data_IF_194518226929
#
_entry.id   IF_194518226929
#
_cell.length_a   1.000
_cell.length_b   1.000
_cell.length_c   1.000
_cell.angle_alpha   90.00
_cell.angle_beta   90.00
_cell.angle_gamma   90.00
#
_symmetry.space_group_name_H-M   'P 1'
#
loop_
_entity.id
_entity.type
_entity.pdbx_description
1 polymer ?
#
# COMPACT_ATOMS: atom_id res chain seq x y z
N UNK A 1 7.69 -32.45 -8.90
CA UNK A 1 6.84 -32.24 -9.70
C UNK A 1 6.81 -30.57 -10.55
N UNK A 2 6.85 -29.69 -9.52
CA UNK A 2 6.42 -28.36 -10.06
C UNK A 2 8.19 -27.94 -11.15
N UNK A 3 8.91 -28.17 -10.63
CA UNK A 3 10.23 -27.82 -11.29
C UNK A 3 10.44 -28.63 -12.71
N UNK A 4 10.10 -30.07 -12.60
CA UNK A 4 9.90 -30.71 -13.86
C UNK A 4 8.76 -29.91 -15.10
N UNK A 5 7.56 -29.57 -14.09
CA UNK A 5 6.72 -29.01 -14.94
C UNK A 5 7.18 -27.74 -15.84
N UNK A 6 7.85 -26.68 -15.23
CA UNK A 6 8.23 -25.11 -15.68
C UNK A 6 9.77 -24.81 -14.91
N UNK A 7 10.37 -25.77 -14.88
CA UNK A 7 11.68 -25.30 -14.29
C UNK A 7 12.16 -24.31 -13.25
N UNK A 8 12.71 -23.99 -12.96
CA UNK A 8 13.09 -23.56 -11.85
C UNK A 8 14.14 -22.23 -11.73
N UNK A 9 13.92 -20.75 -11.33
CA UNK A 9 14.53 -19.50 -11.05
C UNK A 9 15.53 -19.65 -9.64
N UNK A 10 15.55 -21.12 -8.87
CA UNK A 10 15.62 -20.48 -7.44
C UNK A 10 14.69 -19.91 -6.36
N UNK A 11 14.15 -19.12 -6.47
CA UNK A 11 12.63 -18.34 -5.86
C UNK A 11 11.58 -19.42 -5.32
N UNK A 12 11.51 -19.52 -4.19
CA UNK A 12 10.20 -19.70 -4.03
C UNK A 12 9.96 -19.54 -2.82
N UNK A 13 8.17 -19.36 -2.94
CA UNK A 13 7.53 -18.18 -2.08
C UNK A 13 6.50 -19.53 -1.15
N UNK A 14 6.36 -19.00 0.33
CA UNK A 14 5.80 -19.87 1.33
C UNK A 14 5.57 -19.50 2.48
N UNK A 15 4.58 -19.64 2.88
CA UNK A 15 4.06 -18.62 4.06
C UNK A 15 3.31 -19.68 5.07
N UNK A 16 3.98 -19.73 6.07
CA UNK A 16 3.41 -21.09 6.82
C UNK A 16 1.77 -20.46 7.72
N UNK A 17 2.11 -19.00 8.26
CA UNK A 17 0.84 -18.25 9.16
C UNK A 17 0.91 -16.94 8.97
N UNK A 18 0.78 -16.62 7.77
CA UNK A 18 -0.05 -15.41 6.67
C UNK A 18 -1.38 -15.35 7.37
N UNK A 19 -1.76 -15.01 8.66
CA UNK A 19 -3.28 -14.28 9.40
C UNK A 19 -3.51 -15.47 10.29
N UNK A 20 -2.37 -16.43 10.66
CA UNK A 20 -2.51 -17.55 11.36
C UNK A 20 -1.96 -17.39 12.43
N UNK A 21 -2.30 -17.99 14.23
CA UNK A 21 -1.65 -18.35 15.29
C UNK A 21 -0.33 -19.47 14.93
N UNK A 22 0.74 -19.41 15.28
CA UNK A 22 1.38 -20.71 15.12
C UNK A 22 0.55 -21.20 16.52
N UNK A 23 0.86 -22.87 16.22
CA UNK A 23 0.16 -23.57 17.84
C UNK A 23 1.14 -23.56 19.07
N UNK A 24 2.25 -23.09 19.39
CA UNK A 24 3.75 -22.96 20.07
C UNK A 24 4.04 -21.46 19.99
N UNK A 25 3.98 -20.87 20.70
CA UNK A 25 5.22 -19.47 21.22
C UNK A 25 6.66 -19.85 21.24
N UNK A 26 6.97 -21.05 21.48
CA UNK A 26 8.41 -20.77 22.20
C UNK A 26 9.37 -21.29 20.61
N UNK A 27 10.03 -20.52 20.90
CA UNK A 27 11.06 -20.11 19.89
C UNK A 27 11.80 -21.22 18.93
N UNK A 28 12.13 -22.40 19.80
CA UNK A 28 12.65 -23.54 19.23
C UNK A 28 11.11 -24.33 18.46
N UNK A 29 10.38 -24.52 18.81
CA UNK A 29 9.48 -24.63 17.77
C UNK A 29 9.23 -23.98 16.52
N UNK A 30 9.21 -23.02 16.45
CA UNK A 30 9.29 -21.80 15.40
C UNK A 30 10.53 -22.24 14.66
N UNK A 31 11.65 -22.23 15.02
CA UNK A 31 13.15 -22.66 14.33
C UNK A 31 13.42 -23.62 13.97
N UNK A 32 12.41 -25.02 14.75
CA UNK A 32 12.77 -26.05 14.05
C UNK A 32 11.28 -26.31 12.66
N UNK A 33 10.61 -25.99 12.81
CA UNK A 33 9.63 -25.68 11.92
C UNK A 33 9.89 -24.92 10.44
N UNK A 34 10.58 -23.51 11.09
CA UNK A 34 11.27 -23.25 9.64
C UNK A 34 12.12 -23.36 8.94
N UNK A 35 13.37 -24.35 10.11
CA UNK A 35 14.63 -25.08 9.64
C UNK A 35 13.98 -26.39 8.68
N UNK A 36 12.66 -26.98 9.24
CA UNK A 36 12.02 -28.09 8.43
C UNK A 36 11.00 -27.98 6.72
N UNK A 37 10.55 -26.55 6.81
CA UNK A 37 10.35 -25.50 5.35
C UNK A 37 11.32 -25.86 4.62
N UNK A 38 12.25 -25.18 4.96
CA UNK A 38 13.61 -24.83 4.34
C UNK A 38 14.58 -25.87 3.70
N UNK A 39 14.60 -27.18 4.32
CA UNK A 39 15.38 -28.13 4.46
C UNK A 39 14.21 -28.89 3.37
N UNK A 40 12.94 -28.55 3.31
CA UNK A 40 12.88 -29.35 1.91
C UNK A 40 12.89 -28.73 0.75
N UNK A 41 12.93 -27.36 0.52
CA UNK A 41 13.36 -26.89 0.10
C UNK A 41 14.41 -27.15 -0.91
N UNK A 42 15.60 -27.22 0.05
CA UNK A 42 16.67 -27.73 -0.34
C UNK A 42 16.98 -29.31 -0.82
N UNK A 43 15.75 -29.87 -0.40
CA UNK A 43 16.02 -31.12 -1.08
C UNK A 43 15.06 -31.30 -2.64
N UNK A 44 15.02 -30.52 -3.17
CA UNK A 44 14.48 -30.41 -4.36
C UNK A 44 15.36 -29.57 -4.92
N UNK A 45 15.60 -28.21 -4.55
CA UNK A 45 16.46 -27.38 -5.27
C UNK A 45 17.55 -27.15 -4.15
N UNK A 46 19.28 -27.25 -4.13
CA UNK A 46 20.21 -26.95 -3.36
C UNK A 46 20.49 -25.28 -3.51
N UNK A 47 19.99 -24.75 -4.49
CA UNK A 47 20.31 -23.35 -4.44
C UNK A 47 18.68 -22.58 -3.92
N UNK A 48 17.69 -23.21 -3.72
CA UNK A 48 16.73 -22.68 -3.42
C UNK A 48 16.83 -21.42 -2.16
N UNK A 49 15.85 -20.21 -2.63
CA UNK A 49 16.00 -19.14 -1.79
C UNK A 49 14.49 -19.24 -1.26
N UNK A 50 13.92 -19.23 0.10
CA UNK A 50 12.85 -18.71 0.11
C UNK A 50 12.43 -17.16 -0.04
N UNK A 51 11.48 -16.75 -0.66
CA UNK A 51 10.99 -15.52 -0.84
C UNK A 51 9.52 -15.72 0.38
N UNK A 52 9.79 -14.66 1.56
CA UNK A 52 8.85 -14.87 2.50
C UNK A 52 8.18 -13.56 2.46
N UNK A 53 7.30 -13.48 3.35
CA UNK A 53 5.57 -12.53 3.09
C UNK A 53 6.18 -11.95 4.52
N UNK A 54 6.54 -10.66 5.40
CA UNK A 54 6.85 -10.02 6.39
C UNK A 54 5.26 -9.69 7.08
N UNK A 55 4.26 -9.78 6.56
CA UNK A 55 2.71 -9.49 7.01
C UNK A 55 2.94 -10.19 8.26
N UNK A 56 3.37 -11.40 9.04
CA UNK A 56 2.65 -11.60 9.86
C UNK A 56 3.23 -11.37 11.52
N UNK A 57 4.54 -10.33 11.06
CA UNK A 57 5.07 -9.27 11.67
C UNK A 57 4.06 -7.74 12.18
N UNK A 58 3.21 -7.63 10.99
CA UNK A 58 2.22 -6.74 11.22
C UNK A 58 1.00 -6.84 11.71
N UNK A 59 0.20 -8.24 11.06
CA UNK A 59 -0.88 -8.74 11.43
C UNK A 59 -1.08 -9.55 13.15
N UNK A 60 0.39 -9.97 13.26
CA UNK A 60 0.06 -10.42 14.89
C UNK A 60 1.31 -10.46 15.44
N UNK A 61 1.47 -8.71 15.73
CA UNK A 61 2.68 -8.11 16.32
C UNK A 61 2.78 -8.35 17.81
N UNK A 62 1.67 -9.20 18.53
CA UNK A 62 1.60 -9.67 19.86
C UNK A 62 2.51 -11.14 20.14
N UNK A 63 1.93 -11.95 19.14
CA UNK A 63 2.67 -13.38 18.99
C UNK A 63 4.26 -13.13 18.31
N UNK A 64 4.40 -11.85 17.39
CA UNK A 64 6.17 -12.08 16.99
C UNK A 64 7.08 -11.47 17.40
N UNK A 65 7.12 -11.51 18.68
CA UNK A 65 8.22 -10.54 19.46
C UNK A 65 9.71 -11.29 18.97
N UNK A 66 10.58 -10.56 19.35
CA UNK A 66 11.42 -10.46 18.63
C UNK A 66 12.47 -11.91 19.20
N UNK A 67 12.35 -12.48 20.20
CA UNK A 67 12.72 -14.47 20.31
C UNK A 67 12.01 -14.94 19.10
N UNK A 68 10.59 -15.17 18.85
CA UNK A 68 9.83 -15.75 18.10
C UNK A 68 10.68 -15.81 16.56
N UNK A 69 10.63 -14.45 16.15
CA UNK A 69 11.48 -13.76 14.84
C UNK A 69 13.05 -14.17 14.88
N UNK A 70 13.48 -13.77 15.87
CA UNK A 70 15.01 -14.74 15.63
C UNK A 70 15.14 -16.08 15.23
N UNK A 71 14.49 -16.87 16.23
CA UNK A 71 14.62 -18.04 16.48
C UNK A 71 14.04 -18.71 14.65
N UNK A 72 13.29 -18.35 14.16
CA UNK A 72 12.36 -18.17 12.75
C UNK A 72 13.34 -17.90 12.28
N UNK A 73 13.65 -16.98 11.90
CA UNK A 73 15.15 -16.23 10.77
C UNK A 73 16.38 -16.95 11.04
N UNK A 74 16.95 -17.17 12.57
CA UNK A 74 18.07 -17.67 12.82
C UNK A 74 18.27 -19.23 12.09
N UNK A 75 16.99 -19.58 11.50
CA UNK A 75 16.84 -21.52 11.64
C UNK A 75 17.32 -21.41 9.84
N UNK A 76 17.78 -20.41 9.58
CA UNK A 76 18.10 -20.36 7.72
C UNK A 76 18.94 -19.91 7.60
N UNK A 77 20.04 -20.10 6.38
CA UNK A 77 21.25 -19.10 6.14
C UNK A 77 20.64 -17.42 5.99
N UNK A 78 21.26 -16.80 5.67
CA UNK A 78 21.29 -15.72 5.70
C UNK A 78 20.67 -14.83 4.13
N UNK A 79 22.00 -16.06 3.05
CA UNK A 79 21.93 -15.78 1.67
C UNK A 79 20.72 -16.76 0.96
N UNK A 80 20.00 -17.44 2.02
CA UNK A 80 19.03 -18.40 1.84
C UNK A 80 17.53 -18.14 1.71
N UNK A 81 17.31 -16.74 2.06
CA UNK A 81 15.98 -16.13 2.38
C UNK A 81 15.88 -14.60 2.06
N UNK A 82 14.71 -14.29 1.35
CA UNK A 82 14.40 -12.54 1.18
C UNK A 82 13.29 -12.30 1.86
N UNK A 83 13.22 -11.32 2.65
CA UNK A 83 11.75 -10.99 3.24
C UNK A 83 11.51 -10.11 2.33
N UNK A 84 9.63 -9.56 2.25
CA UNK A 84 9.21 -8.99 1.99
C UNK A 84 8.51 -7.88 2.78
N UNK A 85 8.99 -6.92 3.28
CA UNK A 85 8.19 -6.25 4.18
C UNK A 85 7.10 -5.29 3.70
N UNK A 86 5.34 -5.99 3.63
CA UNK A 86 4.77 -6.13 2.89
C UNK A 86 4.45 -4.44 2.79
N UNK A 87 4.58 -3.69 3.63
CA UNK A 87 4.11 -2.63 4.38
C UNK A 87 4.31 -1.21 4.94
N UNK A 88 5.83 -0.83 4.04
CA UNK A 88 6.46 -0.22 4.11
C UNK A 88 5.84 1.43 4.47
N UNK A 89 4.94 1.67 3.51
CA UNK A 89 4.79 2.96 3.78
C UNK A 89 3.45 3.24 4.60
N UNK A 90 3.14 2.82 5.36
CA UNK A 90 2.58 2.34 6.74
C UNK A 90 2.99 2.01 8.07
N UNK A 91 3.08 0.45 7.97
CA UNK A 91 4.08 -0.16 9.45
C UNK A 91 4.99 -0.75 8.63
N UNK A 92 6.15 -0.26 8.82
CA UNK A 92 7.17 -1.00 8.39
C UNK A 92 7.38 -1.73 9.34
N UNK A 93 8.34 -2.94 9.15
CA UNK A 93 8.64 -3.91 10.24
C UNK A 93 10.07 -4.06 10.04
N UNK A 94 10.58 -3.66 9.02
CA UNK A 94 12.38 -4.08 9.36
C UNK A 94 13.10 -3.48 10.51
N UNK A 95 12.25 -2.18 11.06
CA UNK A 95 12.97 -1.30 11.87
C UNK A 95 12.75 -2.63 13.42
N UNK A 96 11.69 -2.89 13.17
CA UNK A 96 11.25 -4.04 14.60
C UNK A 96 12.19 -5.00 14.71
N UNK A 97 12.52 -5.52 13.54
CA UNK A 97 13.42 -6.83 13.58
C UNK A 97 14.84 -6.51 13.11
N UNK A 98 15.65 -5.61 13.51
CA UNK A 98 16.95 -5.09 13.16
C UNK A 98 17.50 -5.67 12.01
N UNK A 99 16.69 -5.02 10.82
CA UNK A 99 16.86 -5.01 9.35
C UNK A 99 16.61 -7.01 9.27
N UNK A 100 15.51 -7.47 9.65
CA UNK A 100 15.46 -9.06 9.74
C UNK A 100 16.13 -9.49 10.68
N UNK A 101 17.01 -9.24 11.16
CA UNK A 101 17.99 -9.63 11.71
C UNK A 101 18.86 -10.52 10.80
N UNK A 102 19.96 -9.76 9.75
CA UNK A 102 20.68 -10.46 8.47
C UNK A 102 19.82 -10.68 7.24
N UNK A 103 18.60 -11.02 7.12
CA UNK A 103 18.57 -11.27 6.03
C UNK A 103 18.27 -9.84 5.06
N UNK A 104 18.25 -10.71 3.77
CA UNK A 104 17.97 -9.54 2.43
C UNK A 104 16.66 -9.03 2.86
N UNK A 105 15.95 -8.13 2.25
CA UNK A 105 14.69 -7.85 2.16
C UNK A 105 14.17 -6.87 0.83
N UNK A 106 13.06 -6.37 0.69
CA UNK A 106 12.63 -5.51 0.14
C UNK A 106 11.53 -4.91 0.67
N UNK A 107 11.66 -3.18 0.37
CA UNK A 107 10.74 -2.34 0.84
C UNK A 107 9.68 -2.14 -0.02
N UNK A 108 8.65 -3.17 0.34
CA UNK A 108 7.45 -3.33 -0.01
C UNK A 108 6.03 -2.03 -0.23
N UNK A 109 5.44 -2.22 -1.07
CA UNK A 109 4.12 -1.24 -0.68
C UNK A 109 3.06 -1.98 -0.98
N UNK A 110 1.67 -1.84 0.23
CA UNK A 110 0.52 -2.46 -0.18
C UNK A 110 -0.46 -1.29 -0.37
N UNK A 111 -0.73 -0.80 -1.23
CA UNK A 111 -1.79 0.69 -1.25
C UNK A 111 -2.85 -0.22 -0.80
N UNK A 112 -3.71 -0.89 -1.54
CA UNK A 112 -4.54 -1.48 -1.85
C UNK A 112 -5.02 -2.88 -1.25
N UNK A 113 -6.05 -2.59 -0.32
CA UNK A 113 -6.28 -4.12 0.24
C UNK A 113 -7.78 -4.50 -0.16
N UNK A 114 -8.03 -5.37 -0.95
CA UNK A 114 -9.40 -6.72 -1.30
C UNK A 114 -9.90 -5.76 -2.75
N UNK A 115 -8.52 -5.14 -3.24
CA UNK A 115 -9.58 -4.56 -4.56
C UNK A 115 -10.41 -3.28 -4.10
N UNK A 116 -10.12 -2.25 -3.01
CA UNK A 116 -11.19 -1.30 -2.75
C UNK A 116 -11.03 -0.26 -3.40
N UNK A 117 -12.26 0.36 -3.78
CA UNK A 117 -12.08 1.56 -5.02
C UNK A 117 -12.29 3.11 -4.04
N UNK A 118 -10.79 3.65 -4.08
CA UNK A 118 -10.88 4.81 -3.16
C UNK A 118 -9.30 5.19 -3.83
N UNK A 119 -9.56 6.68 -3.51
CA UNK A 119 -7.82 7.24 -4.12
C UNK A 119 -7.19 7.59 -2.60
N UNK A 120 -5.92 6.95 -2.85
CA UNK A 120 -5.54 7.05 -1.85
C UNK A 120 -3.39 6.52 -2.01
N UNK A 121 -3.02 6.82 -1.11
CA UNK A 121 -1.36 6.60 -1.44
C UNK A 121 -0.45 7.60 -1.21
N UNK A 122 0.77 7.06 -0.12
CA UNK A 122 1.62 8.12 0.86
C UNK A 122 2.89 8.24 0.11
N UNK A 123 2.44 9.01 -1.26
CA UNK A 123 3.23 9.61 -2.38
C UNK A 123 4.70 10.24 -1.72
N UNK A 124 4.35 10.34 -0.49
CA UNK A 124 5.43 11.36 0.29
C UNK A 124 6.64 10.53 0.98
N UNK A 125 5.82 9.07 1.48
CA UNK A 125 6.92 7.85 2.52
C UNK A 125 7.43 7.59 0.46
N UNK A 126 6.48 7.07 -0.11
CA UNK A 126 6.97 6.42 -1.52
C UNK A 126 8.18 6.89 -2.12
N UNK A 127 7.77 8.53 -2.26
CA UNK A 127 8.99 8.99 -2.93
C UNK A 127 10.06 9.16 -2.39
N UNK A 128 10.27 8.91 -1.12
CA UNK A 128 11.40 9.46 -0.01
C UNK A 128 12.33 8.28 0.53
N UNK A 129 11.40 7.70 1.42
CA UNK A 129 11.80 6.59 2.12
C UNK A 129 12.77 5.60 1.88
N UNK A 130 12.57 4.70 0.60
CA UNK A 130 13.69 3.70 -0.06
C UNK A 130 15.08 4.86 -0.36
N UNK A 131 15.13 6.04 -1.05
CA UNK A 131 16.28 6.43 -1.52
C UNK A 131 17.25 7.27 -0.08
N UNK A 132 16.20 7.58 1.12
CA UNK A 132 16.82 7.64 2.37
C UNK A 132 17.40 6.76 3.00
N UNK A 133 16.76 5.28 3.33
CA UNK A 133 17.41 4.26 4.13
C UNK A 133 18.14 3.14 3.64
N UNK A 134 18.50 3.22 1.97
CA UNK A 134 19.03 2.34 1.43
C UNK A 134 20.64 2.64 1.48
N UNK A 135 21.06 3.58 2.27
CA UNK A 135 22.63 3.66 2.33
C UNK A 135 22.47 3.92 4.10
N UNK A 136 21.80 3.50 4.64
CA UNK A 136 22.04 3.41 6.33
C UNK A 136 22.61 2.06 6.95
N UNK A 137 23.47 2.05 7.66
CA UNK A 137 24.02 0.83 7.97
C UNK A 137 23.07 -0.09 8.58
N UNK A 138 21.47 0.47 9.57
CA UNK A 138 20.75 0.06 10.09
C UNK A 138 19.89 -0.72 9.04
N UNK A 139 19.93 -0.46 8.05
CA UNK A 139 18.86 -1.37 6.70
C UNK A 139 19.40 -2.55 6.66
N UNK A 140 20.62 -2.66 6.93
CA UNK A 140 21.30 -3.92 7.07
C UNK A 140 21.25 -4.69 5.24
N UNK A 141 20.76 -5.54 4.55
CA UNK A 141 20.47 -5.93 3.75
C UNK A 141 19.39 -6.09 2.52
N UNK A 142 19.22 -4.72 2.73
CA UNK A 142 18.09 -3.83 1.75
C UNK A 142 18.12 -3.89 0.26
N UNK A 143 17.78 -4.76 -0.62
CA UNK A 143 17.95 -5.12 -1.95
C UNK A 143 17.15 -4.16 -2.84
N UNK A 144 16.12 -3.43 -2.62
CA UNK A 144 15.06 -2.80 -3.52
C UNK A 144 13.56 -2.79 -3.16
N UNK A 145 13.15 -2.55 -3.93
CA UNK A 145 11.42 -2.53 -3.74
C UNK A 145 10.67 -3.52 -4.00
N UNK A 146 9.26 -3.71 -3.66
CA UNK A 146 8.43 -4.47 -4.18
C UNK A 146 7.00 -3.61 -4.47
N UNK A 147 6.22 -4.48 -5.28
CA UNK A 147 5.15 -3.96 -5.28
C UNK A 147 3.68 -5.63 -4.86
N UNK A 148 3.31 -4.89 -3.78
CA UNK A 148 2.37 -5.75 -3.21
C UNK A 148 0.83 -5.98 -3.12
N UNK A 149 0.54 -5.33 -4.33
CA UNK A 149 -1.05 -4.64 -4.03
C UNK A 149 -2.04 -5.91 -4.38
N UNK A 150 -3.27 -5.78 -3.41
CA UNK A 150 -4.50 -6.79 -3.06
C UNK A 150 -5.02 -6.94 -4.62
N UNK A 151 -4.89 -5.39 -5.51
CA UNK A 151 -5.93 -4.98 -5.78
C UNK A 151 -5.12 -3.95 -6.94
N UNK A 152 -5.66 -3.35 -8.07
CA UNK A 152 -5.23 -2.83 -8.97
C UNK A 152 -6.47 -1.76 -9.88
N UNK A 153 -5.71 -0.63 -10.29
CA UNK A 153 -6.38 0.08 -11.42
C UNK A 153 -7.17 1.20 -10.56
N UNK A 154 -7.08 1.80 -9.52
CA UNK A 154 -8.18 3.19 -9.46
C UNK A 154 -6.58 4.26 -9.17
N UNK A 155 -5.49 4.03 -8.59
CA UNK A 155 -4.60 4.68 -8.17
C UNK A 155 -2.98 4.42 -8.95
N UNK A 156 -3.40 4.83 -10.28
CA UNK A 156 -1.97 5.18 -11.21
C UNK A 156 -0.70 5.64 -10.97
N UNK A 157 -0.97 6.61 -10.14
CA UNK A 157 -0.19 7.70 -9.83
C UNK A 157 0.85 6.98 -8.60
N UNK A 158 0.50 6.15 -8.01
CA UNK A 158 0.82 5.46 -7.14
C UNK A 158 2.25 4.51 -7.53
N UNK A 159 1.60 3.80 -8.79
CA UNK A 159 2.28 2.50 -9.07
C UNK A 159 3.05 3.42 -10.29
N UNK A 160 3.28 4.43 -11.11
CA UNK A 160 3.89 5.39 -11.49
C UNK A 160 4.98 5.98 -10.92
N UNK A 161 4.76 6.26 -9.30
CA UNK A 161 5.75 7.30 -8.57
C UNK A 161 6.65 5.72 -8.06
N UNK A 162 6.29 4.66 -7.59
CA UNK A 162 6.67 3.55 -7.01
C UNK A 162 7.99 2.72 -8.07
N UNK A 163 7.12 2.55 -8.98
CA UNK A 163 8.23 1.98 -10.04
C UNK A 163 9.67 3.20 -10.24
N UNK A 164 8.88 3.92 -10.56
CA UNK A 164 9.64 5.58 -10.82
C UNK A 164 11.15 5.18 -9.74
N UNK A 165 10.91 4.55 -8.49
CA UNK A 165 11.90 5.28 -7.18
C UNK A 165 12.97 3.34 -7.26
N UNK A 166 12.66 2.87 -8.10
CA UNK A 166 13.76 1.87 -8.47
C UNK A 166 15.35 2.30 -9.32
N UNK A 167 15.14 3.35 -10.04
CA UNK A 167 15.80 4.35 -11.02
C UNK A 167 16.26 5.30 -9.99
N UNK A 168 15.65 5.71 -9.36
CA UNK A 168 16.28 7.12 -8.77
C UNK A 168 17.34 6.89 -7.37
N UNK A 169 18.02 8.06 -7.34
CA UNK A 169 18.98 7.89 -6.59
C UNK A 169 18.73 8.90 -5.42
N UNK A 170 17.66 10.02 -5.38
CA UNK A 170 17.21 10.56 -4.52
C UNK A 170 16.02 10.69 -4.23
N UNK A 171 15.60 11.31 -3.63
CA UNK A 171 14.14 11.48 -2.97
C UNK A 171 13.78 12.57 -3.92
N UNK A 172 11.85 12.51 -4.10
CA UNK A 172 10.94 13.13 -5.01
C UNK A 172 10.85 14.38 -4.67
N UNK A 173 10.99 15.40 -5.44
CA UNK A 173 9.82 16.54 -5.20
C UNK A 173 8.84 16.56 -5.71
N UNK A 174 7.90 16.09 -4.52
CA UNK A 174 6.61 15.60 -5.05
C UNK A 174 5.84 16.93 -5.75
N UNK A 175 6.25 18.45 -5.38
CA UNK A 175 5.43 19.37 -6.48
C UNK A 175 5.51 19.49 -7.54
N UNK A 176 6.81 18.91 -7.96
CA UNK A 176 7.70 19.10 -8.98
C UNK A 176 6.81 17.95 -10.16
N UNK A 177 7.05 16.75 -9.28
CA UNK A 177 6.71 15.55 -10.01
C UNK A 177 5.09 15.51 -10.49
N UNK A 178 4.24 15.86 -9.43
CA UNK A 178 3.20 15.79 -9.57
C UNK A 178 2.59 17.31 -10.95
N UNK A 179 3.29 17.97 -11.05
CA UNK A 179 3.31 19.37 -12.67
C UNK A 179 3.89 18.03 -13.51
N UNK A 180 4.64 17.72 -13.52
CA UNK A 180 5.46 16.16 -14.32
C UNK A 180 4.27 15.14 -15.08
N UNK A 181 3.74 14.66 -13.90
CA UNK A 181 3.17 13.68 -14.33
C UNK A 181 1.69 14.14 -14.62
N UNK A 182 0.83 15.63 -14.29
CA UNK A 182 0.03 15.64 -14.91
C UNK A 182 0.31 16.45 -16.77
N UNK A 183 1.43 16.80 -17.21
CA UNK A 183 2.21 17.29 -18.07
C UNK A 183 2.57 15.25 -19.06
N UNK A 184 2.94 14.16 -18.22
CA UNK A 184 3.31 13.30 -18.95
C UNK A 184 2.09 12.52 -19.17
N UNK A 185 0.84 12.44 -18.44
CA UNK A 185 -0.36 11.64 -18.31
C UNK A 185 -1.47 12.26 -19.26
N UNK A 186 -1.02 13.72 -19.94
CA UNK A 186 -2.47 13.80 -20.06
C UNK A 186 -1.71 14.75 -21.99
N UNK A 187 -0.66 14.07 -22.00
CA UNK A 187 0.30 15.25 -23.57
C UNK A 187 0.49 16.07 -23.50
N UNK A 188 -0.34 17.44 -22.63
CA UNK A 188 -0.71 18.60 -22.84
C UNK A 188 0.03 19.06 -21.49
N UNK A 189 0.31 21.37 -21.50
CA UNK A 189 0.62 21.72 -20.07
C UNK A 189 -1.04 22.15 -20.03
N UNK A 190 -1.41 21.61 -18.83
CA UNK A 190 -2.47 22.83 -18.56
C UNK A 190 -2.80 23.19 -17.34
N UNK A 191 -2.89 24.08 -17.07
CA UNK A 191 -2.99 24.71 -15.54
C UNK A 191 -3.64 24.35 -14.26
N UNK A 192 -5.24 24.41 -14.90
CA UNK A 192 -6.08 23.61 -14.44
C UNK A 192 -5.52 22.05 -14.02
N UNK A 193 -5.23 21.70 -14.54
CA UNK A 193 -5.21 20.08 -14.31
C UNK A 193 -3.75 20.45 -13.46
N UNK A 194 -2.98 20.66 -13.46
CA UNK A 194 -1.85 21.36 -12.82
C UNK A 194 -2.05 21.38 -11.62
N UNK A 195 -3.10 22.36 -10.96
CA UNK A 195 -3.48 22.98 -9.86
C UNK A 195 -4.69 21.72 -9.23
N UNK A 196 -5.17 20.72 -9.77
CA UNK A 196 -5.82 19.74 -9.64
C UNK A 196 -4.63 18.34 -8.40
N UNK A 197 -3.57 18.41 -9.53
CA UNK A 197 -2.43 17.31 -8.72
C UNK A 197 -2.21 17.68 -7.94
N UNK A 198 -1.87 19.09 -7.99
CA UNK A 198 -0.98 19.70 -6.64
C UNK A 198 -2.25 19.54 -5.38
N UNK A 199 -3.59 19.92 -5.47
CA UNK A 199 -4.40 19.41 -4.48
C UNK A 199 -4.59 17.75 -4.23
N UNK A 200 -5.22 16.86 -5.13
CA UNK A 200 -4.77 15.11 -4.48
C UNK A 200 -3.57 15.41 -3.93
N UNK A 201 -2.30 15.98 -4.27
CA UNK A 201 -0.92 15.45 -3.41
C UNK A 201 -1.18 15.67 -2.18
N UNK A 202 -2.16 16.81 -1.70
CA UNK A 202 -2.11 17.28 -0.21
C UNK A 202 -2.71 16.81 0.16
N UNK A 203 -4.30 15.93 -0.36
CA UNK A 203 -5.26 15.43 -0.23
C UNK A 203 -4.83 14.20 0.16
N UNK A 204 -5.83 13.28 -1.16
CA UNK A 204 -5.86 11.95 -1.09
C UNK A 204 -4.81 11.53 -1.08
N UNK A 205 -3.44 12.01 -1.97
CA UNK A 205 -2.47 11.53 -1.99
C UNK A 205 -0.90 11.58 -0.84
N UNK A 206 -1.28 12.32 0.38
CA UNK A 206 -0.19 12.23 1.39
C UNK A 206 -0.74 11.01 2.61
N UNK A 207 -1.19 10.38 2.15
CA UNK A 207 -0.60 9.43 3.87
C UNK A 207 -1.40 8.32 2.77
N UNK A 208 -1.48 6.94 3.82
CA UNK A 208 -1.89 5.58 3.53
C UNK A 208 -3.27 5.36 3.77
N UNK A 209 -4.41 6.33 3.28
CA UNK A 209 -5.75 6.50 3.72
C UNK A 209 -6.86 5.33 3.68
N UNK A 210 -7.03 4.58 4.54
CA UNK A 210 -7.87 3.41 4.07
C UNK A 210 -9.44 3.87 4.70
N UNK A 211 -10.10 4.55 3.88
CA UNK A 211 -11.34 5.14 3.39
C UNK A 211 -12.51 3.72 2.61
N UNK A 212 -13.06 3.65 3.12
CA UNK A 212 -14.96 3.20 2.29
C UNK A 212 -16.14 3.77 2.47
N UNK A 213 -16.55 3.59 0.98
CA UNK A 213 -17.62 4.64 1.16
C UNK A 213 -18.60 3.84 1.92
N UNK A 214 -20.07 4.94 2.85
CA UNK A 214 -21.13 4.00 3.24
C UNK A 214 -22.07 3.30 2.32
N UNK A 215 -21.75 4.14 1.01
CA UNK A 215 -22.87 3.46 -0.36
C UNK A 215 -22.59 1.96 -0.65
N UNK A 216 -20.94 1.24 -0.11
CA UNK A 216 -20.45 -0.07 -0.17
C UNK A 216 -20.54 -1.03 1.11
N UNK A 217 -21.39 -0.15 1.85
CA UNK A 217 -21.32 -0.56 3.25
C UNK A 217 -22.79 -1.22 3.67
N UNK A 218 -23.19 -2.70 4.01
CA UNK A 218 -24.17 -2.79 4.60
C UNK A 218 -25.03 -1.78 5.84
N UNK A 219 -26.50 -1.29 5.07
CA UNK A 219 -27.29 -0.49 5.60
C UNK A 219 -26.91 -0.22 7.24
N UNK A 220 -26.81 0.52 7.59
CA UNK A 220 -26.84 1.03 8.84
C UNK A 220 -26.28 1.81 9.71
N UNK A 221 -27.66 2.56 10.78
CA UNK A 221 -27.90 3.57 11.38
C UNK A 221 -26.40 3.68 12.96
N UNK A 222 -25.03 3.19 12.78
CA UNK A 222 -24.07 2.93 13.75
C UNK A 222 -22.95 4.47 12.53
N UNK A 223 -22.61 5.51 13.14
CA UNK A 223 -21.36 6.28 13.08
C UNK A 223 -20.94 5.81 12.06
N UNK A 224 -20.39 6.90 10.92
CA UNK A 224 -19.14 6.20 9.86
C UNK A 224 -17.88 7.45 10.02
N UNK A 225 -16.81 6.82 9.86
CA UNK A 225 -15.65 8.02 10.45
C UNK A 225 -15.55 8.78 9.54
N UNK A 226 -14.86 10.09 10.21
CA UNK A 226 -14.48 10.91 8.68
C UNK A 226 -13.65 10.68 8.06
N UNK A 227 -12.96 11.35 6.62
CA UNK A 227 -11.55 11.08 5.90
C UNK A 227 -11.06 12.26 6.40
N UNK A 228 -9.82 11.36 6.56
CA UNK A 228 -8.44 12.29 7.08
C UNK A 228 -8.12 13.37 6.37
N UNK A 229 -9.05 13.95 5.50
CA UNK A 229 -8.44 15.36 4.42
C UNK A 229 -9.46 15.90 4.57
N UNK A 230 -9.50 16.73 3.86
CA UNK A 230 -10.68 18.19 3.33
C UNK A 230 -11.08 18.16 2.21
N UNK A 231 -12.74 17.71 2.24
CA UNK A 231 -13.51 17.08 1.25
C UNK A 231 -13.80 18.48 0.31
N UNK A 232 -13.51 19.76 1.09
CA UNK A 232 -13.79 21.03 0.05
C UNK A 232 -13.01 21.06 -0.93
N UNK A 233 -11.77 20.63 -0.18
CA UNK A 233 -10.54 20.84 -1.11
C UNK A 233 -10.64 19.69 -1.86
N UNK A 234 -10.33 18.79 -1.67
CA UNK A 234 -10.76 17.31 -2.96
C UNK A 234 -11.82 17.97 -4.08
N UNK A 235 -12.99 18.59 -3.67
CA UNK A 235 -14.11 18.78 -4.88
C UNK A 235 -13.07 20.42 -5.46
N UNK A 236 -12.51 21.27 -4.69
CA UNK A 236 -11.35 22.34 -5.26
C UNK A 236 -11.06 21.44 -6.64
N UNK A 237 -9.76 20.16 -6.67
CA UNK A 237 -9.20 19.37 -7.17
C UNK A 237 -10.44 19.02 -8.35
N UNK A 238 -11.70 18.54 -8.30
CA UNK A 238 -12.63 18.19 -9.24
C UNK A 238 -12.91 19.33 -9.70
N UNK A 239 -13.60 20.62 -9.56
CA UNK A 239 -13.10 21.83 -10.20
C UNK A 239 -12.40 22.08 -11.25
N UNK A 240 -11.44 22.33 -10.92
CA UNK A 240 -9.93 22.21 -11.43
C UNK A 240 -9.88 21.51 -12.72
N UNK A 241 -10.34 20.17 -12.08
CA UNK A 241 -10.20 19.13 -13.73
C UNK A 241 -11.31 19.53 -14.77
N UNK A 242 -12.85 19.71 -14.31
CA UNK A 242 -13.87 20.31 -14.80
C UNK A 242 -13.12 21.66 -15.57
N UNK A 243 -12.71 22.88 -15.29
CA UNK A 243 -11.94 24.03 -15.70
C UNK A 243 -10.92 23.60 -17.08
N UNK A 244 -10.48 22.53 -16.84
CA UNK A 244 -9.36 21.55 -18.14
C UNK A 244 -10.12 20.75 -19.19
N UNK A 245 -11.15 20.71 -18.94
CA UNK A 245 -12.27 19.81 -19.41
C UNK A 245 -12.39 19.98 -21.40
N UNK A 246 -12.19 21.49 -21.44
CA UNK A 246 -12.41 21.94 -23.05
C UNK A 246 -11.18 21.28 -23.67
N UNK A 247 -10.33 21.51 -22.68
CA UNK A 247 -8.67 21.07 -23.71
C UNK A 247 -8.12 19.86 -23.55
N UNK A 248 -8.88 18.97 -22.33
CA UNK A 248 -8.67 17.81 -22.27
C UNK A 248 -9.64 16.76 -22.40
N UNK A 249 -10.84 17.03 -22.49
CA UNK A 249 -11.82 16.11 -22.38
C UNK A 249 -11.71 14.66 -23.23
N UNK A 250 -11.52 15.09 -24.31
CA UNK A 250 -10.72 13.62 -25.38
C UNK A 250 -9.52 12.75 -24.71
N UNK A 251 -8.59 13.43 -24.06
CA UNK A 251 -7.84 12.70 -23.66
C UNK A 251 -8.34 11.74 -22.56
N UNK A 252 -8.10 9.93 -22.72
CA UNK A 252 -8.99 9.16 -22.08
C UNK A 252 -8.31 8.88 -20.31
N UNK A 253 -7.45 9.18 -20.49
CA UNK A 253 -6.46 9.68 -18.84
C UNK A 253 -7.12 10.64 -18.10
N UNK A 254 -7.22 11.63 -18.96
CA UNK A 254 -7.97 12.47 -17.98
C UNK A 254 -9.35 12.61 -17.80
N UNK A 255 -10.01 11.81 -18.70
CA UNK A 255 -11.49 11.22 -18.76
C UNK A 255 -11.66 10.36 -17.52
N UNK A 256 -10.74 9.43 -17.43
CA UNK A 256 -10.65 8.80 -15.88
C UNK A 256 -10.54 9.10 -14.72
N UNK A 257 -9.15 10.02 -14.54
CA UNK A 257 -8.98 10.77 -13.33
C UNK A 257 -10.28 11.69 -12.78
N UNK A 258 -11.04 12.07 -14.11
CA UNK A 258 -11.88 13.18 -13.78
C UNK A 258 -13.30 12.48 -13.23
N UNK A 259 -13.30 11.27 -13.30
CA UNK A 259 -14.30 10.70 -13.03
C UNK A 259 -14.04 10.34 -11.51
N UNK A 260 -12.98 9.59 -11.60
CA UNK A 260 -12.26 8.80 -10.16
C UNK A 260 -12.32 9.80 -9.00
N UNK A 261 -12.19 11.32 -9.39
CA UNK A 261 -11.91 12.32 -8.44
C UNK A 261 -13.66 12.94 -8.34
N UNK A 262 -14.54 12.98 -9.22
CA UNK A 262 -15.61 13.48 -8.62
C UNK A 262 -16.82 12.27 -8.24
N UNK A 263 -15.99 10.63 -7.88
CA UNK A 263 -16.78 9.67 -7.36
C UNK A 263 -15.96 9.86 -6.14
N UNK A 264 -14.65 9.94 -5.87
CA UNK A 264 -14.21 10.33 -4.16
C UNK A 264 -14.79 11.29 -3.38
N UNK A 265 -15.27 12.39 -4.67
CA UNK A 265 -15.70 13.35 -3.52
C UNK A 265 -17.24 13.19 -3.26
N UNK A 266 -17.92 12.56 -3.83
CA UNK A 266 -19.44 12.27 -3.83
C UNK A 266 -19.17 11.44 -2.63
N UNK A 267 -18.67 10.27 -3.01
CA UNK A 267 -18.27 8.70 -1.91
C UNK A 267 -18.21 9.43 -0.40
N UNK A 268 -17.00 10.97 -0.19
CA UNK A 268 -17.29 11.31 0.71
C UNK A 268 -18.11 12.29 1.36
N UNK A 269 -19.18 12.46 0.38
CA UNK A 269 -20.22 13.78 0.90
C UNK A 269 -21.30 12.57 1.17
N UNK A 270 -21.62 11.28 0.74
CA UNK A 270 -22.20 10.13 0.93
C UNK A 270 -22.11 9.84 2.74
N UNK A 271 -21.29 9.83 2.88
CA UNK A 271 -20.74 10.28 4.55
C UNK A 271 -21.73 11.04 5.15
N UNK A 272 -21.29 12.33 4.78
CA UNK A 272 -22.04 13.65 5.68
C UNK A 272 -23.91 13.12 5.50
N UNK A 273 -24.38 12.81 4.48
CA UNK A 273 -25.56 12.77 4.34
C UNK A 273 -26.01 11.33 5.52
N UNK A 274 -25.44 10.91 5.61
CA UNK A 274 -25.63 9.36 6.06
C UNK A 274 -25.42 9.94 7.30
N UNK A 275 -24.46 10.57 8.41
CA UNK A 275 -25.06 11.14 9.57
C UNK A 275 -25.74 11.85 9.85
N UNK A 276 -26.47 13.12 8.78
CA UNK A 276 -27.63 13.88 9.00
C UNK A 276 -28.85 12.89 8.83
N UNK A 277 -28.84 11.49 8.30
CA UNK A 277 -29.77 10.73 8.27
C UNK A 277 -29.60 9.95 9.63
N UNK A 278 -28.88 9.60 10.12
CA UNK A 278 -28.61 8.94 11.78
C UNK A 278 -29.07 10.07 12.57
N UNK A 279 -28.53 11.30 13.01
CA UNK A 279 -29.20 12.53 13.61
C UNK A 279 -31.09 12.27 13.17
N UNK A 280 -31.25 12.55 12.59
CA UNK A 280 -32.74 12.95 11.81
C UNK A 280 -33.14 11.48 12.48
N UNK A 281 -33.08 10.30 12.42
CA UNK A 281 -33.53 8.94 12.96
C UNK A 281 -33.32 9.37 14.23
N UNK A 282 -32.39 9.58 15.23
CA UNK A 282 -32.11 9.46 16.79
C UNK A 282 -33.52 10.76 16.81
N UNK A 283 -33.49 11.76 16.27
CA UNK A 283 -34.25 12.38 16.53
C UNK A 283 -35.96 12.14 16.48
N UNK A 284 -36.26 11.16 15.66
CA UNK A 284 -37.44 10.33 15.54
C UNK A 284 -38.49 11.68 14.14
N UNK A 285 -37.45 12.18 13.75
CA UNK A 285 -38.18 13.46 12.45
C UNK A 285 -38.73 13.05 11.18
N UNK A 286 -39.38 12.00 10.80
CA UNK A 286 -39.98 12.15 9.80
C UNK A 286 -39.95 12.68 8.74
N UNK A 287 -40.25 14.27 9.10
CA UNK A 287 -40.60 15.20 8.26
C UNK A 287 -39.02 15.78 7.83
N UNK A 288 -37.56 15.93 8.12
CA UNK A 288 -36.40 16.27 7.92
C UNK A 288 -35.68 15.41 7.32
N UNK A 289 -36.54 13.73 6.94
CA UNK A 289 -36.02 12.85 5.86
C UNK A 289 -36.38 13.68 4.33
N UNK A 290 -37.13 14.15 3.77
CA UNK A 290 -37.33 14.61 2.70
C UNK A 290 -35.88 15.18 1.87
#
# INVERSE_FOLDING_TARGET
EQVKRFGTDHLYAADTFIEMRPPSDDPKYLGDLAGAVYKGMIQSDPKAIWVLQGWLFVNNPAFWKPPQAKAMFGAIPDERMIVLDLMCEQTPTWRKTEAFYGKSWLWCNIQNFGGTVHLSGALNKIGHDLQTIRWQPESGKLMGLGFVNEGLGYNPVVYDLMFEMAWRDQPVNLEQWFADYALSRYGRQNKDARRAWQILGKTVYNGPYYTRSVVDHIPHLRQVADVPYDNTQLADAWRALIAAADELGEVDTFRFDMVNVARQVLSNYANVLHRALIEVSQKKDASALK
#
